data_IF_408565727069
#
_entry.id   IF_408565727069
#
_cell.length_a   1.000
_cell.length_b   1.000
_cell.length_c   1.000
_cell.angle_alpha   90.00
_cell.angle_beta   90.00
_cell.angle_gamma   90.00
#
_symmetry.space_group_name_H-M   'P 1'
#
loop_
_entity.id
_entity.type
_entity.pdbx_description
1 polymer ?
#
# COMPACT_ATOMS: atom_id res chain seq x y z
N UNK A 1 13.28 -0.73 0.31
CA UNK A 1 12.43 -2.10 0.27
C UNK A 1 11.93 -2.21 2.11
N UNK A 2 10.88 -2.41 2.44
CA UNK A 2 11.01 -2.50 4.59
C UNK A 2 11.35 -3.69 4.51
N UNK A 3 12.61 -3.48 5.01
CA UNK A 3 13.70 -4.18 6.09
C UNK A 3 13.84 -5.58 6.07
N UNK A 4 13.18 -6.67 5.38
CA UNK A 4 13.16 -8.02 5.84
C UNK A 4 13.16 -8.93 3.83
N UNK A 5 14.11 -9.53 3.62
CA UNK A 5 14.52 -10.18 2.41
C UNK A 5 13.34 -11.40 2.93
N UNK A 6 12.52 -11.99 1.91
CA UNK A 6 11.75 -12.92 2.53
C UNK A 6 11.58 -13.53 1.02
N UNK A 7 11.43 -14.89 0.78
CA UNK A 7 10.61 -15.22 -0.62
C UNK A 7 9.40 -14.59 -1.47
N UNK A 8 8.85 -13.96 -0.58
CA UNK A 8 8.03 -13.39 -1.15
C UNK A 8 7.95 -12.08 -1.90
N UNK A 9 9.41 -11.17 -1.20
CA UNK A 9 10.12 -9.77 -1.79
C UNK A 9 10.30 -10.43 -3.35
N UNK A 10 11.12 -11.69 -3.21
CA UNK A 10 12.40 -12.34 -4.00
C UNK A 10 11.33 -12.69 -5.27
N UNK A 11 10.25 -13.43 -5.18
CA UNK A 11 9.47 -13.76 -6.20
C UNK A 11 8.33 -12.66 -7.03
N UNK A 12 7.82 -11.38 -5.98
CA UNK A 12 7.47 -10.17 -6.85
C UNK A 12 8.55 -9.90 -7.50
N UNK A 13 9.92 -9.42 -6.67
CA UNK A 13 11.52 -8.36 -7.77
C UNK A 13 11.25 -9.49 -9.05
N UNK A 14 11.72 -10.84 -9.06
CA UNK A 14 11.49 -11.19 -10.35
C UNK A 14 10.56 -11.11 -11.20
N UNK A 15 9.38 -11.40 -11.06
CA UNK A 15 8.39 -11.09 -11.71
C UNK A 15 8.25 -9.51 -12.29
N UNK A 16 8.45 -8.58 -11.16
CA UNK A 16 8.51 -6.96 -11.98
C UNK A 16 9.76 -6.95 -12.71
N UNK A 17 11.31 -7.96 -12.68
CA UNK A 17 12.44 -7.72 -13.06
C UNK A 17 11.99 -7.88 -14.72
N UNK A 18 11.22 -9.30 -14.72
CA UNK A 18 11.01 -10.47 -15.97
C UNK A 18 9.92 -9.19 -16.94
N UNK A 19 8.81 -8.73 -15.82
CA UNK A 19 7.91 -7.58 -16.83
C UNK A 19 8.93 -6.85 -17.55
N UNK A 20 9.61 -6.19 -16.84
CA UNK A 20 10.13 -5.01 -16.98
C UNK A 20 11.39 -5.02 -18.44
N UNK A 21 12.09 -6.58 -18.23
CA UNK A 21 12.82 -7.05 -18.93
C UNK A 21 12.29 -7.17 -20.78
N UNK A 22 10.95 -7.56 -20.84
CA UNK A 22 10.17 -8.16 -21.71
C UNK A 22 9.71 -6.78 -22.49
N UNK A 23 9.40 -5.39 -21.80
CA UNK A 23 9.70 -4.44 -22.32
C UNK A 23 10.30 -3.95 -22.68
N UNK A 24 11.82 -3.45 -22.26
CA UNK A 24 12.77 -3.15 -22.70
C UNK A 24 13.35 -3.45 -23.75
N UNK A 25 13.40 -5.02 -23.81
CA UNK A 25 13.52 -5.37 -24.92
C UNK A 25 12.66 -6.00 -26.10
N UNK A 26 11.32 -5.60 -26.13
CA UNK A 26 10.69 -5.38 -26.90
C UNK A 26 9.90 -7.09 -27.20
N UNK A 27 9.92 -7.69 -26.00
CA UNK A 27 9.72 -9.41 -26.52
C UNK A 27 8.26 -9.63 -26.78
N UNK A 28 8.05 -10.61 -27.57
CA UNK A 28 6.74 -10.98 -27.61
C UNK A 28 5.74 -10.94 -26.49
N UNK A 29 4.43 -10.70 -26.68
CA UNK A 29 3.43 -10.59 -25.44
C UNK A 29 3.14 -12.80 -24.77
N UNK A 30 3.66 -13.25 -26.29
CA UNK A 30 3.29 -14.58 -26.00
C UNK A 30 4.54 -15.20 -25.04
N UNK A 31 5.52 -14.43 -24.70
CA UNK A 31 6.94 -14.82 -23.56
C UNK A 31 6.26 -14.86 -22.56
N UNK A 32 5.19 -14.59 -21.93
CA UNK A 32 4.32 -14.85 -20.47
C UNK A 32 3.87 -16.06 -20.45
N UNK A 33 3.69 -16.82 -21.40
CA UNK A 33 3.55 -18.23 -21.44
C UNK A 33 4.90 -18.71 -20.87
N UNK A 34 5.82 -18.51 -21.05
CA UNK A 34 6.89 -19.21 -20.76
C UNK A 34 8.04 -18.30 -19.03
N UNK A 35 7.19 -17.10 -19.24
CA UNK A 35 7.89 -16.29 -17.86
C UNK A 35 7.74 -17.28 -16.19
N UNK A 36 6.59 -18.41 -16.13
CA UNK A 36 6.34 -18.61 -14.94
C UNK A 36 7.78 -20.17 -14.48
N UNK A 37 8.25 -20.61 -15.83
CA UNK A 37 9.00 -21.86 -15.94
C UNK A 37 10.05 -21.25 -16.15
N UNK A 38 10.60 -19.97 -16.39
CA UNK A 38 11.97 -19.13 -16.28
C UNK A 38 11.76 -18.30 -15.01
N UNK A 39 10.47 -18.03 -13.82
CA UNK A 39 10.75 -17.25 -12.60
C UNK A 39 11.15 -18.65 -11.63
N UNK A 40 9.91 -20.03 -11.85
CA UNK A 40 9.97 -21.24 -11.20
C UNK A 40 10.49 -22.48 -12.25
N UNK A 41 12.02 -22.10 -12.09
CA UNK A 41 12.55 -23.44 -12.98
C UNK A 41 12.93 -24.74 -11.79
N UNK A 42 13.18 -26.11 -12.79
CA UNK A 42 13.13 -27.46 -12.31
C UNK A 42 12.03 -27.84 -12.05
N UNK A 43 11.96 -29.25 -11.15
CA UNK A 43 10.62 -30.18 -11.07
C UNK A 43 10.47 -29.64 -9.55
N UNK A 44 11.13 -29.56 -8.63
CA UNK A 44 10.80 -29.51 -7.10
C UNK A 44 10.30 -28.25 -7.01
N UNK A 45 9.15 -27.96 -6.01
CA UNK A 45 8.75 -27.00 -5.37
C UNK A 45 9.02 -26.59 -4.18
N UNK A 46 9.35 -25.40 -3.99
CA UNK A 46 10.24 -24.56 -3.09
C UNK A 46 9.75 -24.03 -2.28
N UNK A 47 8.26 -22.90 -2.15
CA UNK A 47 7.36 -22.25 -1.86
C UNK A 47 5.79 -22.73 -2.17
N UNK A 48 5.37 -23.94 -2.40
CA UNK A 48 4.04 -24.88 -1.81
C UNK A 48 4.47 -26.39 -2.36
N UNK A 49 2.98 -26.71 -2.38
CA UNK A 49 3.17 -28.20 -1.96
C UNK A 49 3.70 -28.49 -3.53
N UNK A 50 3.11 -27.94 -4.69
CA UNK A 50 3.42 -28.24 -6.29
C UNK A 50 4.08 -26.74 -6.74
N UNK A 51 5.19 -27.67 -7.99
CA UNK A 51 5.58 -26.50 -8.46
C UNK A 51 4.64 -26.37 -9.68
N UNK A 52 3.38 -26.97 -10.09
CA UNK A 52 2.45 -26.44 -10.93
C UNK A 52 1.48 -25.32 -10.60
N UNK A 53 1.33 -25.58 -8.93
CA UNK A 53 0.70 -24.29 -8.40
C UNK A 53 1.98 -23.21 -8.04
N UNK A 54 3.01 -23.27 -8.24
CA UNK A 54 3.59 -22.21 -8.30
C UNK A 54 3.86 -21.59 -9.56
N UNK A 55 3.94 -22.10 -10.71
CA UNK A 55 4.25 -21.38 -11.69
C UNK A 55 2.72 -21.08 -12.12
N UNK A 56 1.34 -21.59 -11.81
CA UNK A 56 0.12 -21.17 -12.03
C UNK A 56 0.14 -19.80 -10.97
N UNK A 57 0.30 -19.85 -9.45
CA UNK A 57 0.64 -18.09 -9.19
C UNK A 57 1.29 -17.51 -9.89
N UNK A 58 2.45 -17.61 -10.16
CA UNK A 58 3.70 -16.57 -11.24
C UNK A 58 2.72 -16.04 -12.32
N UNK A 59 1.92 -17.00 -12.89
CA UNK A 59 1.40 -16.95 -14.33
C UNK A 59 0.14 -15.81 -13.87
N UNK A 60 -0.80 -15.50 -12.84
CA UNK A 60 -1.36 -14.41 -12.18
C UNK A 60 -0.88 -13.68 -11.90
N UNK A 61 0.71 -13.57 -11.16
CA UNK A 61 1.11 -12.15 -10.65
C UNK A 61 1.47 -11.57 -11.80
N UNK A 62 2.10 -12.48 -12.82
CA UNK A 62 2.34 -11.94 -14.03
C UNK A 62 1.63 -10.67 -15.00
N UNK A 63 0.40 -11.62 -14.59
CA UNK A 63 -0.97 -10.95 -15.05
C UNK A 63 -1.55 -9.43 -14.73
N UNK A 64 -1.05 -9.58 -13.66
CA UNK A 64 -1.72 -8.32 -12.43
C UNK A 64 -0.41 -7.08 -12.45
N UNK A 65 0.59 -7.82 -12.71
CA UNK A 65 1.96 -6.69 -13.11
C UNK A 65 2.03 -5.86 -14.26
N UNK A 66 1.47 -6.76 -15.24
CA UNK A 66 0.91 -6.35 -16.84
C UNK A 66 0.29 -5.06 -16.71
N UNK A 67 -0.35 -4.77 -15.43
CA UNK A 67 -2.36 -4.33 -15.09
C UNK A 67 -3.21 -5.17 -15.75
N UNK A 68 -3.48 -6.28 -16.21
CA UNK A 68 -4.31 -7.35 -16.70
C UNK A 68 -5.15 -7.72 -15.21
N UNK A 69 -6.63 -7.52 -15.52
CA UNK A 69 -6.97 -8.49 -14.60
C UNK A 69 -6.91 -10.21 -14.60
N UNK A 70 -6.86 -10.92 -13.02
CA UNK A 70 -7.07 -12.31 -13.10
C UNK A 70 -7.59 -12.79 -13.97
N UNK A 71 -7.61 -14.05 -14.55
CA UNK A 71 -8.22 -15.10 -15.19
C UNK A 71 -9.03 -15.68 -13.88
N UNK A 72 -10.37 -16.03 -15.03
CA UNK A 72 -11.27 -16.41 -14.27
C UNK A 72 -11.29 -18.37 -13.92
N UNK A 73 -11.12 -19.17 -11.99
CA UNK A 73 -10.89 -19.85 -12.31
C UNK A 73 -11.95 -21.14 -13.09
N UNK A 74 -12.43 -20.81 -13.10
CA UNK A 74 -13.70 -21.75 -14.41
C UNK A 74 -13.52 -21.30 -15.98
N UNK A 75 -12.50 -20.87 -16.29
CA UNK A 75 -12.59 -20.76 -17.39
C UNK A 75 -10.90 -21.37 -18.16
N UNK A 76 -10.37 -21.82 -18.87
CA UNK A 76 -9.24 -22.26 -19.47
C UNK A 76 -9.32 -21.45 -20.31
N UNK A 77 -7.96 -20.14 -20.04
CA UNK A 77 -7.27 -19.28 -21.05
C UNK A 77 -5.98 -19.29 -20.47
N UNK A 78 -5.07 -18.46 -21.89
CA UNK A 78 -3.77 -18.21 -21.46
C UNK A 78 -3.23 -17.21 -21.19
N UNK A 79 -2.50 -17.70 -20.32
CA UNK A 79 -1.78 -16.15 -19.29
C UNK A 79 -2.08 -14.81 -19.91
N UNK A 80 -1.33 -15.09 -21.39
CA UNK A 80 -1.21 -13.83 -22.16
C UNK A 80 -2.58 -13.34 -22.64
N UNK A 81 -3.94 -14.05 -22.20
CA UNK A 81 -5.26 -13.36 -22.78
C UNK A 81 -5.50 -12.44 -22.53
N UNK A 82 -5.90 -11.13 -23.46
CA UNK A 82 -6.27 -9.73 -23.47
C UNK A 82 -4.70 -9.13 -23.27
N UNK A 83 -3.99 -9.46 -23.62
CA UNK A 83 -2.61 -8.69 -23.05
C UNK A 83 -2.39 -7.73 -24.19
N UNK A 84 -3.25 -7.53 -25.29
CA UNK A 84 -2.93 -6.88 -26.54
C UNK A 84 -3.65 -5.22 -25.51
N UNK A 85 -4.42 -5.26 -24.68
CA UNK A 85 -5.63 -4.30 -24.38
C UNK A 85 -4.27 -3.22 -23.67
N UNK A 86 -3.08 -3.92 -22.62
CA UNK A 86 -2.00 -3.93 -21.63
C UNK A 86 -0.52 -2.77 -22.44
N UNK A 87 -0.49 -3.61 -23.73
CA UNK A 87 0.82 -3.57 -24.38
C UNK A 87 0.57 -2.57 -25.02
N UNK A 88 0.77 -1.10 -24.29
CA UNK A 88 0.48 0.61 -24.68
C UNK A 88 1.32 1.36 -23.75
N UNK A 89 1.51 2.31 -24.53
CA UNK A 89 2.44 3.40 -23.55
C UNK A 89 1.60 4.80 -22.99
N UNK A 90 0.29 4.15 -22.59
CA UNK A 90 -0.36 4.79 -21.82
C UNK A 90 -0.88 4.31 -20.84
N UNK A 91 -1.92 4.78 -19.77
CA UNK A 91 -1.93 4.18 -18.30
C UNK A 91 -3.35 3.03 -19.03
N UNK A 92 -3.03 2.26 -18.24
CA UNK A 92 -4.27 0.95 -18.55
C UNK A 92 -4.59 0.74 -17.06
N UNK A 93 -5.96 0.71 -17.18
CA UNK A 93 -6.49 0.21 -15.68
C UNK A 93 -7.82 -0.01 -15.63
N UNK A 94 -7.77 -1.36 -15.19
CA UNK A 94 -8.92 -1.96 -15.15
C UNK A 94 -9.41 -2.17 -13.79
N UNK A 95 -10.39 -1.78 -13.20
CA UNK A 95 -11.04 -2.27 -11.69
C UNK A 95 -11.17 -3.67 -11.38
N UNK A 96 -10.92 -4.67 -10.04
CA UNK A 96 -10.13 -3.59 -9.16
C UNK A 96 -8.67 -3.30 -8.69
N UNK A 97 -8.13 -2.59 -8.63
CA UNK A 97 -6.82 -2.00 -7.96
C UNK A 97 -6.25 -3.96 -7.15
N UNK A 98 -6.64 -3.88 -6.43
CA UNK A 98 -6.05 -5.02 -5.41
C UNK A 98 -6.82 -6.14 -5.44
N UNK A 99 -6.53 -7.34 -5.83
CA UNK A 99 -6.89 -8.55 -5.97
C UNK A 99 -6.28 -9.58 -5.01
N UNK A 100 -7.43 -10.79 -4.81
CA UNK A 100 -6.74 -12.11 -4.50
C UNK A 100 -6.87 -13.46 -5.28
N UNK A 101 -5.68 -13.73 -5.77
CA UNK A 101 -5.13 -14.81 -6.35
C UNK A 101 -5.99 -15.93 -5.43
N UNK A 102 -7.03 -16.15 -5.69
CA UNK A 102 -8.16 -18.04 -5.01
C UNK A 102 -6.74 -19.10 -4.40
N UNK A 103 -6.68 -19.30 -5.67
CA UNK A 103 -5.64 -20.11 -5.44
C UNK A 103 -4.07 -20.38 -4.71
N UNK A 104 -3.95 -19.74 -4.57
CA UNK A 104 -2.79 -18.60 -3.77
C UNK A 104 -3.25 -18.50 -2.38
N UNK A 105 -4.46 -18.73 -1.88
CA UNK A 105 -4.94 -18.05 -0.74
C UNK A 105 -5.34 -19.56 0.16
N UNK A 106 -4.53 -19.16 1.06
CA UNK A 106 -4.71 -20.81 2.42
C UNK A 106 -5.57 -21.20 3.29
N UNK A 107 -6.79 -20.16 3.05
CA UNK A 107 -7.99 -20.04 3.57
C UNK A 107 -8.04 -20.03 4.99
N UNK A 108 -6.80 -18.81 5.26
CA UNK A 108 -7.33 -18.66 7.03
C UNK A 108 -7.84 -18.71 7.39
N UNK A 109 -8.23 -19.33 8.89
CA UNK A 109 -9.22 -19.33 9.75
C UNK A 109 -9.75 -17.86 9.99
N UNK A 110 -10.77 -17.97 10.05
CA UNK A 110 -11.12 -16.22 10.25
C UNK A 110 -11.11 -16.16 12.18
N UNK A 111 -11.33 -15.00 12.64
CA UNK A 111 -11.18 -15.09 13.99
C UNK A 111 -11.87 -15.89 14.79
N UNK A 112 -11.10 -17.20 15.68
CA UNK A 112 -11.22 -18.01 16.42
C UNK A 112 -10.93 -18.00 18.08
N UNK A 113 -10.91 -18.51 19.02
CA UNK A 113 -10.30 -18.91 19.90
C UNK A 113 -9.93 -20.29 20.04
N UNK A 114 -9.02 -20.86 19.83
CA UNK A 114 -9.04 -22.60 20.57
C UNK A 114 -7.89 -22.88 20.65
N UNK A 115 -7.71 -24.31 21.91
CA UNK A 115 -7.31 -25.17 22.60
C UNK A 115 -6.01 -25.46 21.52
N UNK A 116 -4.73 -25.19 22.11
CA UNK A 116 -3.36 -26.42 21.56
C UNK A 116 -3.38 -27.59 22.29
N UNK A 117 -2.16 -28.14 21.60
CA UNK A 117 -1.66 -29.00 22.85
C UNK A 117 -1.03 -28.40 24.09
N UNK A 118 -0.35 -27.57 24.07
CA UNK A 118 0.51 -26.78 25.60
C UNK A 118 -0.92 -27.38 26.28
N UNK A 119 -2.03 -27.84 26.37
CA UNK A 119 -3.29 -27.57 27.83
C UNK A 119 -3.13 -29.11 28.50
N UNK A 120 -2.04 -28.40 29.36
CA UNK A 120 -2.06 -29.83 30.74
C UNK A 120 -3.33 -30.24 31.49
N UNK A 121 -4.39 -29.83 31.25
CA UNK A 121 -5.97 -30.38 32.01
C UNK A 121 -5.70 -30.00 33.67
N UNK A 122 -4.97 -28.97 34.23
CA UNK A 122 -5.18 -28.34 34.73
C UNK A 122 -6.72 -28.32 35.72
N UNK A 123 -6.13 -28.95 37.24
CA UNK A 123 -7.15 -28.90 38.33
C UNK A 123 -8.30 -27.80 38.60
N UNK A 124 -7.66 -26.28 38.43
CA UNK A 124 -8.48 -25.52 38.77
C UNK A 124 -9.48 -25.07 37.60
N UNK A 125 -8.82 -25.36 36.28
CA UNK A 125 -10.04 -25.04 35.13
C UNK A 125 -10.04 -23.45 34.75
N UNK A 126 -9.19 -22.59 35.18
CA UNK A 126 -9.96 -21.02 35.23
C UNK A 126 -10.50 -20.77 34.13
N UNK A 127 -9.78 -21.48 32.69
CA UNK A 127 -10.27 -20.73 31.28
C UNK A 127 -11.59 -21.17 31.11
N UNK A 128 -12.69 -22.64 31.92
CA UNK A 128 -13.75 -22.74 32.11
C UNK A 128 -14.62 -21.62 32.93
N UNK A 129 -13.98 -21.59 34.11
CA UNK A 129 -14.50 -21.00 35.03
C UNK A 129 -14.91 -18.93 34.46
N UNK A 130 -13.70 -18.66 33.96
CA UNK A 130 -13.96 -17.20 33.30
C UNK A 130 -14.94 -16.91 32.12
N UNK A 131 -14.86 -18.25 31.34
CA UNK A 131 -15.93 -18.22 30.47
C UNK A 131 -17.62 -17.41 30.62
N UNK A 132 -17.64 -16.31 30.05
CA UNK A 132 -18.99 -16.05 30.58
C UNK A 132 -19.95 -16.60 29.59
N UNK A 133 -19.89 -17.20 28.37
CA UNK A 133 -20.84 -17.83 27.99
C UNK A 133 -20.82 -19.54 28.21
N UNK A 134 -20.00 -20.25 29.25
CA UNK A 134 -19.91 -21.27 29.30
C UNK A 134 -19.33 -22.60 28.04
N UNK A 135 -18.65 -21.37 27.02
CA UNK A 135 -18.38 -22.57 26.03
C UNK A 135 -17.16 -23.08 25.88
N UNK A 136 -16.11 -22.98 27.18
CA UNK A 136 -15.06 -23.57 27.54
C UNK A 136 -15.48 -24.83 28.58
N UNK A 137 -15.24 -26.34 28.37
CA UNK A 137 -15.53 -27.27 29.04
C UNK A 137 -14.32 -28.41 28.45
N UNK A 138 -14.77 -28.96 29.64
CA UNK A 138 -13.48 -30.31 29.91
C UNK A 138 -13.58 -31.65 29.18
N UNK A 139 -13.13 -32.49 28.17
CA UNK A 139 -13.21 -33.30 27.74
C UNK A 139 -11.79 -34.10 27.27
N UNK A 140 -12.03 -35.61 27.89
CA UNK A 140 -10.33 -36.17 27.29
C UNK A 140 -9.42 -35.76 28.40
N UNK A 141 -9.85 -34.84 29.49
CA UNK A 141 -8.66 -34.46 30.21
C UNK A 141 -7.74 -33.26 29.82
N UNK A 142 -8.56 -32.40 29.07
CA UNK A 142 -8.20 -31.19 27.96
C UNK A 142 -9.67 -30.74 28.21
N UNK A 143 -9.32 -28.66 27.67
CA UNK A 143 -10.42 -27.84 27.77
C UNK A 143 -10.68 -28.26 26.29
N UNK A 144 -12.08 -27.72 26.12
CA UNK A 144 -12.31 -27.76 24.48
C UNK A 144 -13.06 -26.76 24.34
N UNK A 145 -13.35 -25.92 23.62
CA UNK A 145 -14.32 -24.71 23.45
C UNK A 145 -15.14 -24.94 22.26
N UNK A 146 -16.59 -24.49 22.54
CA UNK A 146 -17.45 -24.97 21.48
C UNK A 146 -17.92 -23.47 20.36
N UNK A 147 -17.56 -23.79 19.72
CA UNK A 147 -16.64 -22.91 18.32
C UNK A 147 -18.40 -21.79 18.68
N UNK A 148 -19.46 -22.51 18.36
CA UNK A 148 -20.84 -21.67 18.06
C UNK A 148 -21.20 -20.88 19.44
N UNK A 149 -21.04 -20.88 20.63
CA UNK A 149 -21.17 -21.07 21.46
C UNK A 149 -20.38 -19.51 22.60
N UNK A 150 -18.86 -19.48 21.48
CA UNK A 150 -17.77 -18.75 21.78
C UNK A 150 -18.11 -17.55 21.17
N UNK A 151 -17.89 -16.30 22.23
CA UNK A 151 -17.82 -15.26 21.45
C UNK A 151 -16.89 -14.82 21.48
N UNK A 152 -15.55 -15.22 21.29
CA UNK A 152 -14.13 -14.62 20.72
C UNK A 152 -13.77 -13.57 21.80
N UNK A 153 -14.30 -13.16 23.06
CA UNK A 153 -13.68 -12.59 23.93
C UNK A 153 -12.59 -12.04 24.22
N UNK A 154 -11.73 -13.77 24.28
CA UNK A 154 -10.91 -13.59 24.34
C UNK A 154 -10.02 -14.31 26.11
N UNK A 155 -11.23 -14.01 27.58
CA UNK A 155 -10.97 -14.39 28.30
C UNK A 155 -10.24 -15.48 29.12
N UNK A 156 -10.58 -16.16 28.65
CA UNK A 156 -9.84 -17.66 28.75
C UNK A 156 -8.54 -17.81 28.32
N UNK A 157 -7.96 -16.83 27.13
CA UNK A 157 -6.46 -16.68 26.59
C UNK A 157 -6.12 -16.24 27.97
N UNK A 158 -6.00 -15.44 28.62
CA UNK A 158 -5.90 -14.12 29.65
C UNK A 158 -5.63 -15.12 31.25
N UNK A 159 -6.58 -16.13 31.37
CA UNK A 159 -6.50 -17.00 32.04
C UNK A 159 -6.00 -18.06 32.47
N UNK A 160 -5.59 -18.51 30.91
CA UNK A 160 -4.80 -19.97 31.31
C UNK A 160 -2.96 -19.42 31.40
N UNK A 161 -2.50 -19.73 32.50
CA UNK A 161 -1.05 -20.26 32.70
C UNK A 161 -0.34 -21.37 32.21
N UNK A 162 -0.60 -21.61 31.22
CA UNK A 162 0.42 -22.58 30.14
C UNK A 162 0.62 -21.69 28.91
N UNK A 163 -0.42 -20.75 29.14
CA UNK A 163 -0.63 -20.12 27.33
C UNK A 163 -1.17 -21.21 26.33
N UNK A 164 -1.84 -21.88 26.83
CA UNK A 164 -2.34 -23.06 25.98
C UNK A 164 -3.11 -22.41 24.87
N UNK A 165 -4.20 -21.45 25.10
CA UNK A 165 -5.09 -20.68 24.50
C UNK A 165 -4.77 -19.67 23.41
N UNK A 166 -4.73 -19.97 22.19
CA UNK A 166 -4.52 -19.06 21.07
C UNK A 166 -5.31 -18.27 20.64
N UNK A 167 -5.99 -17.36 20.20
CA UNK A 167 -6.81 -16.60 19.19
C UNK A 167 -6.11 -16.65 18.13
N UNK A 168 -6.67 -16.97 16.78
CA UNK A 168 -5.92 -17.09 15.51
C UNK A 168 -7.54 -15.80 14.80
N UNK A 169 -6.51 -15.26 13.84
CA UNK A 169 -7.18 -13.97 12.85
C UNK A 169 -6.57 -14.06 11.23
N UNK A 170 -6.90 -13.87 10.54
CA UNK A 170 -6.67 -13.91 9.09
C UNK A 170 -5.86 -13.09 9.38
N UNK A 171 -4.42 -13.15 8.21
CA UNK A 171 -3.50 -11.79 8.65
C UNK A 171 -4.46 -10.69 8.24
N UNK A 172 -4.63 -10.94 6.83
CA UNK A 172 -5.39 -9.76 5.93
C UNK A 172 -6.30 -8.96 6.55
N UNK A 173 -7.40 -9.83 6.92
CA UNK A 173 -8.81 -9.22 7.47
C UNK A 173 -8.12 -8.39 8.86
N UNK A 174 -7.45 -8.94 9.16
CA UNK A 174 -7.24 -8.10 10.82
C UNK A 174 -6.21 -6.57 10.67
N UNK A 175 -5.45 -6.76 9.56
CA UNK A 175 -4.98 -5.86 8.87
C UNK A 175 -5.74 -4.85 8.32
N UNK A 176 -6.99 -5.02 7.99
CA UNK A 176 -7.82 -4.20 7.23
C UNK A 176 -8.52 -2.97 8.04
N UNK A 177 -8.04 -2.31 8.37
CA UNK A 177 -8.87 -1.09 9.01
C UNK A 177 -10.63 -0.77 8.55
N UNK A 178 -11.15 -0.98 7.37
CA UNK A 178 -12.28 -0.79 6.48
C UNK A 178 -13.10 -2.05 6.98
N UNK A 179 -12.48 -3.22 7.32
CA UNK A 179 -13.46 -4.20 7.53
C UNK A 179 -13.99 -4.72 6.04
N UNK A 180 -13.07 -4.61 4.91
CA UNK A 180 -13.34 -4.90 3.56
C UNK A 180 -12.98 -6.23 3.28
N UNK A 181 -12.51 -7.03 4.43
CA UNK A 181 -12.21 -8.59 3.90
C UNK A 181 -12.89 -9.85 4.57
N UNK A 182 -14.00 -10.26 4.04
CA UNK A 182 -14.90 -11.78 4.33
C UNK A 182 -13.67 -12.67 3.64
N UNK A 183 -14.81 -13.85 3.82
CA UNK A 183 -14.67 -15.17 3.06
C UNK A 183 -15.76 -15.44 2.13
N UNK A 184 -15.10 -15.92 1.08
CA UNK A 184 -15.89 -16.68 0.02
C UNK A 184 -16.73 -17.90 0.16
N UNK A 185 -17.50 -19.01 -0.62
CA UNK A 185 -17.78 -19.81 -0.11
C UNK A 185 -17.25 -21.08 0.54
N UNK A 186 -15.49 -20.84 -0.20
CA UNK A 186 -14.69 -22.16 0.01
C UNK A 186 -13.33 -21.67 1.44
N UNK A 187 -14.16 -20.43 2.11
CA UNK A 187 -13.38 -19.72 2.95
C UNK A 187 -12.29 -19.04 2.90
N UNK A 188 -12.04 -18.55 1.09
CA UNK A 188 -10.83 -17.96 0.94
C UNK A 188 -10.97 -16.77 1.32
N UNK A 189 -10.03 -15.49 1.24
CA UNK A 189 -10.39 -14.06 1.51
C UNK A 189 -11.10 -13.60 0.01
N UNK A 190 -12.22 -12.85 0.25
CA UNK A 190 -12.66 -11.86 -0.39
C UNK A 190 -12.97 -10.47 0.03
N UNK A 191 -12.27 -9.60 -1.17
CA UNK A 191 -12.51 -7.99 -0.79
C UNK A 191 -14.00 -7.47 -1.19
N UNK A 192 -14.08 -7.06 -0.09
CA UNK A 192 -15.30 -5.98 -0.39
C UNK A 192 -15.19 -4.57 -0.97
N UNK A 193 -15.42 -4.36 -2.93
CA UNK A 193 -14.50 -3.39 -3.41
C UNK A 193 -15.07 -1.89 -2.99
N UNK A 194 -16.49 -1.73 -2.39
CA UNK A 194 -17.03 -0.72 -2.24
C UNK A 194 -16.66 -0.46 -0.47
N UNK A 195 -15.98 -1.09 0.24
CA UNK A 195 -15.14 -0.30 1.33
C UNK A 195 -14.12 -0.59 1.02
N UNK A 196 -13.24 -1.33 0.38
CA UNK A 196 -11.87 -1.04 0.55
C UNK A 196 -11.36 0.33 -0.83
N UNK A 197 -10.21 0.52 0.19
CA UNK A 197 -9.54 2.06 -0.23
C UNK A 197 -8.20 1.80 -0.92
N UNK A 198 -8.21 0.83 -0.97
CA UNK A 198 -6.50 0.18 -1.67
C UNK A 198 -5.28 0.98 -0.82
N UNK A 199 -5.43 0.27 0.61
CA UNK A 199 -4.20 0.73 1.54
C UNK A 199 -2.84 -0.02 1.03
N UNK A 200 -3.30 -1.48 0.51
CA UNK A 200 -2.26 -2.31 0.39
C UNK A 200 -1.85 -2.74 2.00
N UNK A 201 -2.68 -2.85 3.47
CA UNK A 201 -1.92 -3.32 4.68
C UNK A 201 -1.90 -4.74 3.96
N UNK A 202 -3.66 -5.30 3.32
CA UNK A 202 -3.63 -6.91 2.98
C UNK A 202 -3.15 -7.69 2.53
N UNK A 203 -2.45 -7.16 2.12
CA UNK A 203 -1.26 -7.33 0.69
C UNK A 203 0.19 -7.72 1.55
N UNK A 204 0.44 -6.59 2.27
CA UNK A 204 1.86 -6.50 2.97
C UNK A 204 1.34 -7.85 4.32
N UNK A 205 0.14 -8.03 5.02
CA UNK A 205 0.21 -8.86 5.79
C UNK A 205 -0.51 -10.48 5.25
N UNK A 206 -0.37 -10.50 4.16
CA UNK A 206 -0.63 -11.72 3.59
C UNK A 206 0.64 -12.82 3.43
N UNK A 207 0.78 -13.59 4.55
CA UNK A 207 1.97 -14.71 4.74
C UNK A 207 2.17 -15.60 2.80
N UNK A 208 0.73 -15.66 2.35
CA UNK A 208 1.23 -16.69 1.58
C UNK A 208 0.98 -16.07 0.10
N UNK A 209 1.44 -14.52 0.57
CA UNK A 209 1.34 -13.64 -0.83
C UNK A 209 0.20 -13.65 -1.79
N UNK A 210 -1.13 -13.99 -1.39
CA UNK A 210 -1.83 -14.29 -2.30
C UNK A 210 -2.85 -12.96 -2.77
N UNK A 211 -2.58 -11.67 -2.12
CA UNK A 211 -2.91 -10.72 -2.31
C UNK A 211 -1.80 -9.73 -3.35
N UNK A 212 -2.50 -9.09 -4.39
CA UNK A 212 -1.62 -8.60 -5.30
C UNK A 212 -2.31 -7.67 -5.62
N UNK A 213 -1.42 -6.24 -5.90
CA UNK A 213 -1.91 -5.08 -6.64
C UNK A 213 -1.59 -5.14 -8.09
N UNK A 214 -2.37 -4.20 -8.91
CA UNK A 214 -1.75 -3.96 -10.19
C UNK A 214 -0.81 -3.43 -10.32
N UNK A 215 0.29 -3.63 -11.50
CA UNK A 215 1.49 -2.78 -12.24
C UNK A 215 1.01 -1.97 -13.42
N UNK A 216 2.28 -1.11 -13.05
CA UNK A 216 1.88 -0.17 -14.87
C UNK A 216 3.68 0.02 -15.17
N UNK A 217 4.46 -1.52 -14.61
CA UNK A 217 5.78 -1.63 -14.94
C UNK A 217 5.79 -1.56 -16.76
N UNK A 218 5.28 -2.09 -17.39
CA UNK A 218 5.53 -2.60 -18.74
C UNK A 218 4.98 -1.41 -19.23
N UNK A 219 3.86 -0.46 -19.27
CA UNK A 219 3.01 0.37 -20.00
C UNK A 219 4.39 1.94 -19.48
N UNK A 220 4.87 1.89 -18.62
CA UNK A 220 5.59 2.93 -17.59
C UNK A 220 7.28 2.60 -19.14
N UNK A 221 7.62 1.78 -19.34
CA UNK A 221 8.66 1.14 -20.10
C UNK A 221 8.21 1.55 -21.73
N UNK A 222 7.15 1.20 -22.04
CA UNK A 222 6.93 1.94 -23.48
C UNK A 222 6.44 2.89 -23.42
N UNK A 223 6.12 3.82 -22.50
CA UNK A 223 6.25 5.40 -22.46
C UNK A 223 7.76 5.83 -22.92
N UNK A 224 8.65 5.39 -21.50
CA UNK A 224 9.84 5.32 -21.65
C UNK A 224 10.89 5.44 -23.20
N UNK A 225 10.39 4.62 -23.89
CA UNK A 225 10.55 4.47 -25.32
C UNK A 225 10.18 5.33 -26.27
N UNK A 226 9.42 5.43 -25.92
CA UNK A 226 8.83 6.69 -27.16
C UNK A 226 9.13 7.93 -26.92
N UNK A 227 8.86 9.13 -27.76
CA UNK A 227 9.84 10.26 -28.25
C UNK A 227 8.88 11.23 -27.15
N UNK A 228 7.80 10.78 -26.34
CA UNK A 228 7.46 11.97 -25.17
C UNK A 228 8.64 11.84 -24.27
N UNK A 229 9.15 13.24 -23.30
CA UNK A 229 9.46 13.17 -22.68
C UNK A 229 9.05 12.45 -21.30
N UNK A 230 9.09 11.64 -20.58
CA UNK A 230 9.09 11.27 -19.38
C UNK A 230 9.79 11.52 -18.15
N UNK A 231 9.03 12.44 -17.11
CA UNK A 231 9.74 12.64 -15.91
C UNK A 231 9.64 11.77 -14.73
N UNK A 232 10.52 11.30 -13.78
CA UNK A 232 10.02 10.84 -12.40
C UNK A 232 9.62 11.77 -11.29
N UNK A 233 8.38 11.74 -11.08
CA UNK A 233 8.29 12.20 -9.71
C UNK A 233 8.74 11.40 -8.14
N UNK A 234 9.68 11.77 -7.76
CA UNK A 234 9.65 10.40 -6.50
C UNK A 234 9.24 11.05 -5.00
N UNK A 235 9.03 10.14 -4.24
CA UNK A 235 8.14 10.39 -3.37
C UNK A 235 9.75 10.22 -1.90
N UNK A 236 9.10 11.74 -0.55
CA UNK A 236 10.65 11.23 0.27
C UNK A 236 10.69 10.12 0.62
N UNK A 237 9.82 9.02 0.83
CA UNK A 237 10.11 7.57 1.74
C UNK A 237 11.56 7.12 0.27
N UNK A 238 11.84 7.69 -0.49
CA UNK A 238 12.96 7.10 -1.67
C UNK A 238 14.11 7.15 -0.41
N UNK A 239 14.54 7.77 0.42
CA UNK A 239 16.04 7.59 1.18
C UNK A 239 16.05 6.40 1.60
N UNK A 240 16.99 5.59 1.67
CA UNK A 240 17.34 4.36 2.31
C UNK A 240 16.36 3.34 1.27
N UNK A 241 15.97 3.81 0.38
CA UNK A 241 15.09 2.44 -0.11
C UNK A 241 15.86 1.49 -1.12
N UNK A 242 16.70 2.10 -1.74
CA UNK A 242 18.08 1.74 -2.29
C UNK A 242 19.13 1.69 -1.72
N UNK A 243 19.53 0.50 -0.91
CA UNK A 243 21.10 0.09 -0.61
C UNK A 243 22.61 0.56 -1.40
N UNK A 244 22.67 1.61 -0.94
CA UNK A 244 24.07 1.82 -1.28
C UNK A 244 23.66 2.87 -2.35
N UNK A 245 22.44 3.33 -2.84
CA UNK A 245 22.32 4.61 -3.80
C UNK A 245 22.12 5.97 -2.71
N UNK A 246 23.42 6.74 -3.29
CA UNK A 246 23.48 8.04 -2.58
C UNK A 246 22.57 9.17 -3.64
N UNK A 247 22.25 10.04 -2.43
CA UNK A 247 21.28 11.02 -3.36
C UNK A 247 21.34 11.98 -4.44
N UNK A 248 22.90 11.97 -4.52
CA UNK A 248 23.52 12.50 -5.96
C UNK A 248 23.49 11.88 -7.43
N UNK A 249 23.09 10.43 -6.75
CA UNK A 249 23.21 9.09 -7.98
C UNK A 249 21.92 9.07 -8.69
N UNK A 250 20.91 9.46 -7.86
CA UNK A 250 19.44 8.94 -8.22
C UNK A 250 18.91 9.32 -9.33
N UNK A 251 19.35 10.71 -9.79
CA UNK A 251 18.83 11.29 -11.28
C UNK A 251 19.62 10.32 -12.34
N UNK A 252 20.97 10.08 -11.84
CA UNK A 252 21.29 9.93 -12.90
C UNK A 252 20.91 8.34 -13.37
N UNK A 253 20.85 7.72 -12.21
CA UNK A 253 20.11 6.44 -12.10
C UNK A 253 18.90 6.34 -13.12
N UNK A 254 17.63 6.58 -12.53
CA UNK A 254 16.37 7.19 -13.47
C UNK A 254 16.79 7.25 -14.82
N UNK A 255 17.86 7.95 -14.96
CA UNK A 255 17.90 8.91 -16.36
C UNK A 255 18.92 7.51 -17.42
N UNK A 256 19.36 6.38 -16.58
CA UNK A 256 19.71 5.52 -17.09
C UNK A 256 18.43 3.96 -17.31
N UNK A 257 17.74 4.60 -16.21
CA UNK A 257 16.39 3.74 -17.17
C UNK A 257 15.59 4.18 -18.28
N UNK A 258 15.63 5.35 -18.52
CA UNK A 258 15.04 5.78 -19.85
C UNK A 258 14.23 7.51 -19.52
N UNK A 259 14.40 7.52 -17.89
CA UNK A 259 13.72 8.92 -17.67
C UNK A 259 14.24 10.24 -18.55
N UNK A 260 13.37 11.07 -18.39
CA UNK A 260 14.21 12.34 -18.77
C UNK A 260 14.79 13.46 -17.80
N UNK A 261 14.23 13.39 -16.61
CA UNK A 261 14.64 13.58 -15.61
C UNK A 261 13.96 13.23 -14.14
N UNK A 262 14.45 13.71 -13.01
CA UNK A 262 13.52 13.67 -11.88
C UNK A 262 13.59 14.67 -10.98
N UNK A 263 12.21 14.49 -10.15
CA UNK A 263 11.85 16.16 -9.75
C UNK A 263 11.54 15.33 -7.78
N UNK A 264 11.88 15.97 -6.89
CA UNK A 264 11.05 15.58 -5.84
C UNK A 264 9.53 16.15 -5.39
N UNK A 265 9.18 15.30 -5.09
CA UNK A 265 7.37 15.43 -4.78
C UNK A 265 7.50 16.07 -3.41
N UNK A 266 8.91 16.17 -2.42
CA UNK A 266 8.61 16.83 -1.56
C UNK A 266 8.74 18.94 -1.61
N UNK A 267 8.95 18.80 -3.01
CA UNK A 267 9.17 20.22 -3.19
C UNK A 267 7.16 20.30 -3.14
N UNK A 268 6.31 19.66 -3.95
CA UNK A 268 5.00 19.77 -3.69
C UNK A 268 4.54 19.87 -2.60
N UNK A 269 5.10 18.90 -1.59
CA UNK A 269 4.50 19.02 -0.06
C UNK A 269 4.73 20.38 0.47
N UNK A 270 6.05 21.04 0.24
CA UNK A 270 6.38 22.54 0.62
C UNK A 270 5.40 23.02 0.47
N UNK A 271 4.96 23.57 -0.72
CA UNK A 271 3.78 24.46 -1.55
C UNK A 271 2.67 23.96 -0.96
N UNK A 272 2.52 22.64 -0.99
CA UNK A 272 0.91 22.18 0.17
C UNK A 272 0.97 22.62 1.46
N UNK A 273 1.70 22.34 2.59
CA UNK A 273 1.71 23.22 3.52
C UNK A 273 1.29 24.39 3.54
N UNK A 274 2.42 25.38 2.82
CA UNK A 274 1.68 26.51 2.78
C UNK A 274 0.54 26.76 2.64
N UNK A 275 -0.47 26.18 1.51
CA UNK A 275 -2.22 26.06 1.31
C UNK A 275 -2.57 25.90 2.74
N UNK A 276 -2.46 24.73 2.85
CA UNK A 276 -2.89 24.01 4.27
C UNK A 276 -2.83 25.07 5.46
N UNK A 277 -1.62 25.19 5.99
CA UNK A 277 -1.64 26.40 6.98
C UNK A 277 -2.61 27.72 6.59
N UNK A 278 -2.56 28.46 5.77
CA UNK A 278 -3.84 29.18 5.15
C UNK A 278 -5.23 28.93 5.49
N UNK A 279 -5.60 28.24 4.70
CA UNK A 279 -7.20 27.21 4.92
C UNK A 279 -7.03 26.94 6.39
N UNK A 280 -6.34 26.91 7.39
CA UNK A 280 -5.97 26.15 8.75
C UNK A 280 -6.29 27.62 9.59
N UNK A 281 -5.67 28.40 8.99
CA UNK A 281 -5.62 29.89 9.42
C UNK A 281 -6.76 30.94 9.35
N UNK A 282 -7.54 30.46 8.11
CA UNK A 282 -8.80 30.90 7.63
C UNK A 282 -10.46 30.34 8.54
N UNK A 283 -10.01 29.18 8.53
CA UNK A 283 -11.51 28.08 9.14
C UNK A 283 -11.26 27.47 10.39
N UNK A 284 -10.29 27.90 10.85
CA UNK A 284 -10.22 26.66 12.25
C UNK A 284 -10.28 27.87 13.13
N UNK A 285 -11.14 27.66 14.35
CA UNK A 285 -12.54 26.99 14.39
C UNK A 285 -13.68 27.77 13.89
N UNK A 286 -13.78 28.76 13.77
CA UNK A 286 -14.38 29.54 12.86
C UNK A 286 -15.60 28.93 11.89
N UNK A 287 -15.38 28.53 11.20
CA UNK A 287 -15.76 27.83 10.10
C UNK A 287 -15.76 26.45 10.01
N UNK A 288 -15.18 25.91 10.11
CA UNK A 288 -14.79 24.12 11.05
C UNK A 288 -14.42 23.77 12.20
N UNK A 289 -14.61 22.82 12.74
CA UNK A 289 -14.37 22.69 14.26
C UNK A 289 -13.16 22.10 14.23
N UNK A 290 -12.38 21.55 13.35
CA UNK A 290 -11.32 21.55 12.66
C UNK A 290 -10.79 21.33 11.64
N UNK A 291 -9.40 20.84 10.77
CA UNK A 291 -8.73 20.71 9.98
C UNK A 291 -8.40 19.15 9.89
N UNK A 292 -8.63 18.17 8.87
CA UNK A 292 -7.69 16.79 8.78
C UNK A 292 -6.85 16.90 7.65
N UNK A 293 -5.88 16.96 7.47
CA UNK A 293 -5.22 16.61 6.61
C UNK A 293 -5.68 15.61 5.35
N UNK A 294 -4.99 15.80 3.95
CA UNK A 294 -5.39 14.84 2.75
C UNK A 294 -4.54 14.16 2.18
N UNK A 295 -2.65 14.20 2.42
CA UNK A 295 -1.92 13.90 1.57
C UNK A 295 -2.02 12.37 1.13
N UNK A 296 -2.81 11.56 3.02
CA UNK A 296 -2.78 10.18 2.47
C UNK A 296 -4.15 9.63 1.88
N UNK A 297 -3.89 8.95 0.38
CA UNK A 297 -5.27 9.06 -0.36
C UNK A 297 -6.41 7.94 0.60
N UNK A 298 -5.93 7.04 1.24
CA UNK A 298 -6.21 5.75 2.05
C UNK A 298 -7.07 6.12 3.35
N UNK A 299 -6.45 7.46 3.74
CA UNK A 299 -6.60 8.00 5.06
C UNK A 299 -7.85 8.43 4.41
N UNK A 300 -7.75 9.45 3.41
CA UNK A 300 -9.34 10.67 3.26
C UNK A 300 -9.81 9.82 2.81
N UNK A 301 -10.29 8.77 2.02
CA UNK A 301 -10.96 8.12 1.55
C UNK A 301 -11.61 7.57 2.30
N UNK A 302 -11.35 6.73 2.99
CA UNK A 302 -11.56 6.09 4.58
C UNK A 302 -12.73 7.43 5.77
N UNK A 303 -11.87 8.55 5.41
CA UNK A 303 -12.62 9.40 6.26
C UNK A 303 -14.32 10.22 5.42
N UNK A 304 -13.96 10.18 4.14
CA UNK A 304 -15.25 10.45 3.27
C UNK A 304 -16.20 9.40 3.22
N UNK A 305 -15.67 7.52 3.02
CA UNK A 305 -16.62 7.12 3.22
C UNK A 305 -17.19 6.66 4.74
N UNK A 306 -16.90 6.89 5.76
CA UNK A 306 -17.44 6.50 7.06
C UNK A 306 -17.66 7.51 7.95
N UNK A 307 -17.43 8.78 7.74
CA UNK A 307 -17.58 9.84 8.42
C UNK A 307 -18.07 11.36 7.22
N UNK A 308 -19.14 10.65 6.07
CA UNK A 308 -19.44 11.67 5.15
C UNK A 308 -19.76 13.18 5.88
N UNK A 309 -20.29 13.96 6.66
CA UNK A 309 -20.51 14.52 8.01
C UNK A 309 -19.42 15.55 7.64
N UNK A 310 -18.41 14.95 8.29
CA UNK A 310 -16.84 15.49 8.42
C UNK A 310 -15.79 15.50 7.39
N UNK A 311 -16.38 15.29 6.61
CA UNK A 311 -15.74 15.06 4.45
C UNK A 311 -15.26 16.66 4.55
N UNK A 312 -16.08 17.87 5.06
CA UNK A 312 -15.84 19.11 4.71
C UNK A 312 -14.39 19.82 5.53
N UNK A 313 -14.15 19.40 6.93
CA UNK A 313 -13.52 19.09 7.26
C UNK A 313 -11.89 18.19 6.73
N UNK A 314 -11.78 17.00 6.05
CA UNK A 314 -10.71 17.14 4.70
C UNK A 314 -10.56 18.10 4.04
N UNK A 315 -8.85 18.99 4.23
CA UNK A 315 -8.41 19.75 3.47
C UNK A 315 -8.57 18.98 1.76
N UNK A 316 -8.75 20.50 1.22
CA UNK A 316 -9.00 20.20 -0.24
C UNK A 316 -8.15 20.74 -1.25
N UNK A 317 -6.78 21.09 -0.08
CA UNK A 317 -5.57 21.35 -0.74
C UNK A 317 -4.95 19.80 -1.77
N UNK A 318 -4.38 20.02 -2.97
CA UNK A 318 -3.65 19.39 -3.76
C UNK A 318 -2.86 18.51 -3.08
N UNK A 319 -2.92 16.90 -3.53
CA UNK A 319 -1.76 16.15 -2.76
C UNK A 319 -0.68 16.79 -2.79
N UNK A 320 0.57 16.04 -2.65
CA UNK A 320 2.12 16.96 -3.21
C UNK A 320 2.62 15.86 -4.49
N UNK A 321 1.94 14.90 -4.85
CA UNK A 321 2.09 14.70 -6.07
C UNK A 321 1.49 14.95 -7.33
N UNK A 322 0.05 15.09 -6.72
CA UNK A 322 -1.14 15.88 -8.11
C UNK A 322 -0.15 17.78 -8.45
N UNK A 323 0.20 17.67 -7.60
CA UNK A 323 0.76 19.53 -7.17
C UNK A 323 2.10 19.62 -8.55
N UNK A 324 3.34 18.96 -7.83
CA UNK A 324 4.12 18.24 -8.71
C UNK A 324 4.42 18.05 -10.32
N UNK A 325 2.90 16.85 -10.27
CA UNK A 325 2.90 16.90 -11.91
C UNK A 325 2.01 18.01 -12.77
N UNK A 326 1.01 18.62 -11.65
CA UNK A 326 0.86 20.38 -12.69
C UNK A 326 1.75 20.96 -12.79
N UNK A 327 2.78 20.96 -12.00
CA UNK A 327 4.04 22.21 -11.65
C UNK A 327 4.69 22.05 -13.36
N UNK A 328 4.98 20.89 -13.57
CA UNK A 328 5.71 20.39 -14.32
C UNK A 328 4.70 20.25 -15.51
N UNK A 329 3.59 19.79 -15.64
CA UNK A 329 3.04 19.57 -17.28
C UNK A 329 2.62 21.16 -17.59
N UNK A 330 2.37 22.31 -16.80
CA UNK A 330 2.44 23.51 -16.50
C UNK A 330 3.28 24.15 -17.43
N UNK A 331 4.93 23.11 -17.55
CA UNK A 331 6.02 24.02 -17.98
C UNK A 331 6.32 23.24 -19.48
N UNK A 332 6.02 21.81 -19.36
CA UNK A 332 5.94 21.07 -20.50
C UNK A 332 4.68 20.11 -21.02
N UNK A 333 3.46 20.79 -21.67
CA UNK A 333 2.89 20.04 -21.63
C UNK A 333 2.28 19.01 -21.85
N UNK A 334 3.35 18.34 -22.69
CA UNK A 334 3.49 17.26 -23.29
C UNK A 334 4.35 16.05 -23.21
N UNK A 335 4.76 16.60 -21.76
CA UNK A 335 5.52 15.20 -21.04
C UNK A 335 4.23 14.59 -20.33
N UNK A 336 5.08 13.34 -20.06
CA UNK A 336 4.50 12.38 -19.40
C UNK A 336 4.75 12.10 -17.85
N UNK A 337 4.32 12.00 -16.77
CA UNK A 337 4.13 11.91 -15.64
C UNK A 337 4.63 10.32 -14.94
N UNK A 338 5.42 10.19 -13.92
CA UNK A 338 5.42 8.67 -13.54
C UNK A 338 5.82 9.29 -12.04
N UNK A 339 4.82 8.92 -10.81
CA UNK A 339 5.00 9.08 -9.60
C UNK A 339 5.92 7.59 -9.30
N UNK A 340 7.08 7.53 -8.20
CA UNK A 340 7.41 6.81 -7.33
C UNK A 340 7.88 6.93 -6.33
N UNK A 341 7.20 5.50 -5.52
CA UNK A 341 6.69 5.89 -3.95
C UNK A 341 6.20 4.45 -3.77
N UNK A 342 6.26 4.43 -2.55
CA UNK A 342 5.76 3.54 -1.70
C UNK A 342 4.12 2.70 -1.55
N UNK A 343 3.84 3.59 -2.09
CA UNK A 343 1.83 3.21 -2.19
C UNK A 343 1.03 2.60 -3.16
N UNK A 344 0.73 1.59 -2.97
CA UNK A 344 -0.30 1.10 -4.15
C UNK A 344 -1.11 2.49 -3.92
N UNK A 345 -2.30 2.62 -2.80
CA UNK A 345 -2.89 3.96 -2.52
C UNK A 345 -2.76 5.13 -3.86
N UNK A 346 -1.56 5.19 -4.05
CA UNK A 346 -1.64 6.14 -5.03
C UNK A 346 -1.74 5.80 -6.78
N UNK A 347 -1.79 4.53 -6.86
CA UNK A 347 -1.93 4.36 -8.23
C UNK A 347 -3.60 4.60 -8.22
N UNK A 348 -4.40 4.10 -7.33
CA UNK A 348 -5.96 4.44 -7.28
C UNK A 348 -6.08 6.23 -7.13
N UNK A 349 -5.55 6.98 -6.38
CA UNK A 349 -5.60 8.04 -6.81
C UNK A 349 -5.22 8.92 -8.15
N UNK A 350 -4.40 8.20 -8.57
CA UNK A 350 -3.90 8.65 -10.10
C UNK A 350 -5.12 8.45 -11.23
N UNK A 351 -5.67 7.35 -10.93
CA UNK A 351 -6.76 7.12 -11.73
C UNK A 351 -7.99 7.57 -11.69
N UNK A 352 -8.22 8.61 -10.59
CA UNK A 352 -9.32 9.35 -10.49
C UNK A 352 -9.52 10.54 -12.02
N UNK A 353 -10.95 10.47 -12.30
CA UNK A 353 -11.08 11.57 -13.03
C UNK A 353 -10.33 13.26 -13.55
N UNK A 354 -10.47 13.41 -12.08
CA UNK A 354 -10.00 14.65 -12.17
C UNK A 354 -8.57 14.70 -12.02
N UNK A 355 -7.61 13.68 -11.78
CA UNK A 355 -6.42 14.00 -11.89
C UNK A 355 -5.68 12.78 -12.58
N UNK A 356 -6.08 11.92 -13.15
CA UNK A 356 -5.62 11.15 -13.99
C UNK A 356 -4.68 11.78 -15.15
N UNK A 357 -5.11 13.48 -15.74
CA UNK A 357 -4.63 13.63 -16.96
C UNK A 357 -3.54 14.35 -16.46
N UNK A 358 -2.77 14.13 -14.96
CA UNK A 358 -1.66 15.06 -14.40
C UNK A 358 -0.18 14.17 -14.06
N UNK A 359 -1.17 12.79 -13.85
CA UNK A 359 -0.10 11.81 -13.04
C UNK A 359 -0.44 10.38 -14.24
N UNK A 360 0.39 9.99 -15.36
CA UNK A 360 0.11 9.10 -16.43
C UNK A 360 0.54 7.94 -15.42
N UNK A 361 1.79 7.66 -14.79
CA UNK A 361 1.76 6.17 -13.81
C UNK A 361 2.46 6.59 -12.71
N UNK A 362 1.90 5.48 -11.97
CA UNK A 362 2.44 5.04 -10.76
C UNK A 362 3.32 3.49 -10.31
N UNK A 363 4.25 4.01 -9.93
CA UNK A 363 5.30 2.99 -9.65
C UNK A 363 5.67 2.85 -8.23
N UNK A 364 6.23 1.62 -7.72
CA UNK A 364 6.41 1.55 -6.31
C UNK A 364 8.02 1.21 -6.34
N UNK A 365 8.75 1.47 -5.14
CA UNK A 365 10.15 1.01 -5.26
C UNK A 365 10.18 -0.24 -5.70
N UNK A 366 9.41 -0.99 -5.22
CA UNK A 366 9.63 -2.73 -5.88
C UNK A 366 9.58 -2.92 -7.53
N UNK A 367 8.66 -2.15 -7.98
CA UNK A 367 8.51 -2.20 -9.73
C UNK A 367 9.92 -1.58 -10.06
N UNK A 368 9.91 -0.05 -9.17
CA UNK A 368 11.22 0.49 -10.03
C UNK A 368 12.71 -0.45 -9.92
N UNK A 369 12.58 -1.04 -8.87
CA UNK A 369 14.28 -2.44 -8.25
C UNK A 369 14.13 -3.33 -9.12
N UNK A 370 13.03 -3.81 -9.80
CA UNK A 370 13.05 -4.73 -11.12
C UNK A 370 13.62 -4.26 -11.90
N UNK A 371 12.82 -2.43 -12.59
CA UNK A 371 13.17 -1.96 -13.66
C UNK A 371 14.96 -2.26 -13.61
N UNK A 372 15.29 -1.25 -12.77
CA UNK A 372 16.92 -1.17 -12.56
C UNK A 372 18.04 -2.74 -12.66
N UNK A 373 17.11 -3.83 -11.65
CA UNK A 373 17.65 -5.42 -12.58
C UNK A 373 17.40 -5.45 -14.22
N UNK A 374 16.41 -5.09 -14.25
CA UNK A 374 15.95 -5.62 -16.19
C UNK A 374 16.71 -4.80 -16.74
N UNK A 375 17.07 -3.22 -16.75
CA UNK A 375 17.98 -2.58 -17.50
C UNK A 375 19.76 -2.86 -17.11
N UNK A 376 20.51 -3.47 -16.42
CA UNK A 376 21.36 -3.84 -15.96
C UNK A 376 22.17 -3.28 -15.31
N UNK A 377 20.91 -1.55 -14.43
CA UNK A 377 21.56 -0.34 -13.61
C UNK A 377 22.35 -0.42 -12.63
N UNK A 378 23.92 -0.65 -12.79
CA UNK A 378 24.47 -0.73 -11.03
C UNK A 378 24.72 1.14 -10.73
N UNK A 379 23.78 1.13 -9.82
CA UNK A 379 24.09 2.68 -9.08
C UNK A 379 25.75 3.15 -8.75
N UNK A 380 26.33 1.75 -8.57
CA UNK A 380 27.89 1.98 -8.54
C UNK A 380 28.64 2.99 -9.35
N UNK A 381 28.47 2.21 -10.88
CA UNK A 381 28.87 3.11 -11.98
C UNK A 381 28.55 4.15 -12.65
N UNK A 382 27.00 4.67 -11.42
CA UNK A 382 26.60 6.07 -12.06
C UNK A 382 27.45 6.84 -11.69
N UNK A 383 28.00 8.05 -12.20
CA UNK A 383 28.63 9.08 -12.10
C UNK A 383 28.24 10.00 -10.80
N UNK A 384 28.84 10.75 -9.71
CA UNK A 384 27.77 11.57 -8.89
C UNK A 384 27.26 12.98 -9.70
N UNK A 385 25.99 13.34 -9.57
CA UNK A 385 25.64 14.12 -9.96
C UNK A 385 25.51 15.30 -9.24
N UNK A 386 23.99 16.42 -9.85
CA UNK A 386 23.84 17.09 -8.74
C UNK A 386 22.58 16.34 -7.67
N UNK A 387 22.34 16.11 -6.49
CA UNK A 387 21.78 15.97 -5.61
C UNK A 387 20.48 16.55 -5.74
N UNK A 388 19.15 15.68 -5.26
CA UNK A 388 17.88 16.33 -4.68
C UNK A 388 18.00 17.14 -3.71
N UNK A 389 18.26 18.38 -3.90
CA UNK A 389 17.85 19.20 -3.10
C UNK A 389 17.23 20.36 -2.94
N UNK A 390 15.74 21.42 -3.43
CA UNK A 390 14.96 21.71 -4.17
C UNK A 390 14.26 21.82 -2.90
N UNK A 391 13.75 20.41 -2.08
CA UNK A 391 12.74 20.44 -0.76
C UNK A 391 13.30 20.91 0.35
N UNK A 392 12.32 21.24 1.22
CA UNK A 392 13.27 21.61 2.83
C UNK A 392 12.52 19.92 3.81
N UNK A 393 13.38 20.30 4.58
CA UNK A 393 13.14 19.48 5.56
C UNK A 393 11.94 19.23 6.13
N UNK A 394 10.76 20.01 6.06
CA UNK A 394 9.39 19.80 6.32
C UNK A 394 8.53 19.07 5.60
N UNK A 395 8.97 19.34 4.04
CA UNK A 395 8.53 18.61 2.81
C UNK A 395 9.16 17.35 2.46
N UNK A 396 10.21 17.17 3.21
CA UNK A 396 10.77 15.80 3.43
C UNK A 396 10.32 14.68 4.27
N UNK A 397 9.69 15.83 5.17
CA UNK A 397 9.24 15.10 6.46
C UNK A 397 7.80 14.32 6.50
N UNK A 398 7.33 14.94 5.67
CA UNK A 398 5.90 14.37 4.55
C UNK A 398 5.79 12.79 5.32
N UNK A 399 6.45 11.86 4.53
CA UNK A 399 7.34 10.48 5.19
C UNK A 399 7.01 10.11 5.79
N UNK A 400 7.15 10.74 7.07
CA UNK A 400 6.99 9.75 8.62
C UNK A 400 5.82 10.66 9.09
N UNK A 401 5.16 9.43 9.94
CA UNK A 401 3.66 9.44 10.93
C UNK A 401 4.08 11.44 11.51
N UNK A 402 3.09 12.12 11.24
CA UNK A 402 3.75 13.27 12.25
C UNK A 402 4.23 14.34 11.41
N UNK A 403 4.77 14.26 10.20
CA UNK A 403 5.70 15.44 9.69
C UNK A 403 4.59 16.12 8.81
N UNK A 404 3.02 15.55 8.63
CA UNK A 404 2.55 16.63 7.87
C UNK A 404 2.18 17.84 8.61
N UNK A 405 1.52 17.21 9.78
CA UNK A 405 1.02 18.24 10.77
C UNK A 405 2.30 18.96 10.93
N UNK A 406 3.27 18.31 11.65
CA UNK A 406 4.53 19.59 11.97
C UNK A 406 4.76 20.36 11.06
N UNK A 407 4.91 19.74 9.59
CA UNK A 407 5.13 21.07 8.59
C UNK A 407 4.38 21.95 8.20
N UNK A 408 2.86 21.70 8.63
CA UNK A 408 2.11 22.81 8.77
C UNK A 408 1.74 23.74 9.96
N UNK A 409 2.38 23.58 11.33
CA UNK A 409 2.56 24.00 12.61
C UNK A 409 3.95 25.49 12.42
N UNK A 410 4.74 24.54 11.76
CA UNK A 410 5.79 25.34 11.20
C UNK A 410 5.72 26.25 10.35
N UNK A 411 4.77 25.94 9.39
CA UNK A 411 4.36 26.78 8.56
C UNK A 411 3.03 28.05 8.73
N UNK A 412 1.74 27.61 9.68
CA UNK A 412 1.57 28.62 10.68
C UNK A 412 2.42 29.57 11.49
N UNK A 413 3.21 28.99 11.85
CA UNK A 413 4.25 29.62 12.87
C UNK A 413 4.58 31.30 12.07
N UNK A 414 5.31 30.70 10.79
CA UNK A 414 5.88 31.67 10.17
C UNK A 414 4.90 32.84 9.43
N UNK A 415 3.35 32.37 9.18
CA UNK A 415 2.86 33.61 8.81
C UNK A 415 2.30 34.22 10.11
N UNK A 416 1.53 33.56 10.89
CA UNK A 416 1.06 34.10 12.48
C UNK A 416 1.99 33.30 13.03
N UNK A 417 2.86 34.02 14.63
CA UNK A 417 3.78 33.56 15.68
C UNK A 417 2.73 33.12 16.78
N UNK A 418 1.80 33.93 16.88
CA UNK A 418 0.98 33.93 17.94
C UNK A 418 0.16 32.81 18.44
N UNK A 419 0.09 32.44 17.06
CA UNK A 419 -1.35 30.97 16.44
C UNK A 419 -0.80 29.96 17.57
N UNK A 420 -1.54 29.19 18.11
CA UNK A 420 -1.36 28.00 18.65
C UNK A 420 -1.87 27.19 17.60
N UNK A 421 -1.18 26.21 17.60
CA UNK A 421 -1.47 24.99 16.66
C UNK A 421 -1.57 23.77 17.48
N UNK A 422 -2.93 22.97 17.91
CA UNK A 422 -3.21 21.84 18.42
C UNK A 422 -3.31 20.36 17.30
N UNK A 423 -2.20 19.73 18.06
CA UNK A 423 -2.14 18.83 16.94
C UNK A 423 -2.75 17.63 17.28
N UNK A 424 -3.22 16.40 16.34
CA UNK A 424 -3.79 14.75 16.74
C UNK A 424 -3.16 14.34 15.67
N UNK A 425 -2.32 13.19 15.69
CA UNK A 425 -1.54 12.26 14.92
C UNK A 425 -2.72 11.08 14.69
N UNK A 426 -2.72 10.19 14.31
CA UNK A 426 -3.06 8.65 14.02
C UNK A 426 -2.62 7.89 13.01
N UNK A 427 -1.76 6.64 12.86
CA UNK A 427 -1.73 5.85 11.91
C UNK A 427 -2.24 4.40 12.52
N UNK A 428 -2.10 4.20 10.83
CA UNK A 428 -3.15 2.79 10.54
C UNK A 428 -4.78 3.13 10.77
N UNK A 429 -5.46 3.20 9.50
CA UNK A 429 -6.70 3.53 9.31
C UNK A 429 -7.89 2.81 10.58
N UNK A 430 -7.61 2.00 11.66
CA UNK A 430 -8.25 1.53 12.93
C UNK A 430 -8.20 2.58 13.91
N UNK A 431 -7.29 3.32 14.49
CA UNK A 431 -6.94 4.54 15.25
C UNK A 431 -7.28 5.71 14.11
N UNK A 432 -7.08 6.04 13.06
CA UNK A 432 -7.74 7.13 12.17
C UNK A 432 -9.08 7.33 12.46
N UNK A 433 -9.78 5.55 12.31
CA UNK A 433 -11.37 6.03 12.80
C UNK A 433 -11.28 6.53 14.11
N UNK A 434 -11.01 6.03 15.10
CA UNK A 434 -11.59 5.86 16.50
C UNK A 434 -10.62 8.02 16.25
N UNK A 435 -10.28 8.67 15.93
CA UNK A 435 -9.77 9.89 16.17
C UNK A 435 -10.96 10.54 15.20
N UNK A 436 -11.37 9.99 14.12
CA UNK A 436 -12.53 10.97 13.96
C UNK A 436 -13.88 10.39 14.90
N UNK A 437 -14.01 9.31 15.52
CA UNK A 437 -14.96 9.33 16.35
C UNK A 437 -15.24 10.21 17.43
N UNK A 438 -13.50 10.34 17.62
CA UNK A 438 -13.48 11.48 19.14
C UNK A 438 -13.70 12.91 18.22
N UNK A 439 -13.49 13.19 17.21
CA UNK A 439 -13.49 14.39 16.35
C UNK A 439 -15.15 15.06 16.21
N UNK A 440 -15.65 13.97 15.99
CA UNK A 440 -17.23 14.05 16.05
C UNK A 440 -18.31 14.26 17.17
N UNK A 441 -17.42 14.03 18.77
CA UNK A 441 -17.94 14.23 19.80
C UNK A 441 -17.43 15.57 20.10
N UNK A 442 -16.33 16.68 19.27
CA UNK A 442 -16.23 17.87 19.80
C UNK A 442 -14.86 17.45 20.69
N UNK A 443 -14.32 16.18 20.95
CA UNK A 443 -12.73 16.41 21.80
C UNK A 443 -11.71 17.40 20.60
N UNK A 444 -11.59 17.26 19.47
CA UNK A 444 -10.74 18.08 18.93
C UNK A 444 -11.22 19.24 18.11
N UNK A 445 -11.89 19.80 18.69
CA UNK A 445 -12.12 21.13 18.02
C UNK A 445 -11.31 22.27 18.42
N UNK A 446 -10.44 22.81 16.90
CA UNK A 446 -9.59 23.80 17.06
C UNK A 446 -8.31 22.89 16.75
N UNK A 447 -8.75 21.61 16.59
CA UNK A 447 -7.06 21.06 16.25
C UNK A 447 -6.97 20.75 14.75
N UNK A 448 -5.34 20.56 14.30
CA UNK A 448 -5.04 20.45 13.16
C UNK A 448 -4.81 18.48 13.32
N UNK A 449 -5.90 17.72 12.34
CA UNK A 449 -5.75 16.38 12.41
C UNK A 449 -4.55 15.69 11.51
N UNK A 450 -3.82 14.62 11.49
CA UNK A 450 -3.01 13.72 10.90
C UNK A 450 -3.60 12.58 10.62
N UNK A 451 -4.22 12.03 9.60
CA UNK A 451 -4.43 10.47 9.06
C UNK A 451 -3.27 9.77 8.35
N UNK A 452 -2.39 8.72 9.06
CA UNK A 452 -1.93 7.70 7.97
C UNK A 452 -2.44 6.66 8.09
N UNK A 453 -3.02 6.12 6.52
CA UNK A 453 -2.95 4.76 6.34
C UNK A 453 -2.01 3.51 6.84
N UNK A 454 -0.98 4.11 6.89
CA UNK A 454 0.26 2.60 7.12
C UNK A 454 0.62 3.61 8.72
N UNK A 455 1.13 2.08 9.60
CA UNK A 455 1.72 2.67 10.70
C UNK A 455 3.40 3.14 10.26
N UNK A 456 3.55 3.74 11.00
CA UNK A 456 4.87 4.68 11.07
C UNK A 456 4.85 5.67 9.75
N UNK A 457 3.60 6.36 8.81
CA UNK A 457 3.81 6.43 7.55
C UNK A 457 4.01 5.94 6.68
N UNK A 458 5.09 6.50 5.40
CA UNK A 458 5.18 6.23 4.17
C UNK A 458 6.30 5.20 4.26
N UNK A 459 7.46 5.63 5.25
CA UNK A 459 8.58 4.90 5.21
C UNK A 459 9.04 3.72 6.30
N UNK A 460 7.49 3.27 6.71
CA UNK A 460 7.65 2.28 7.96
C UNK A 460 7.19 0.95 6.45
#
# INVERSE_FOLDING_TARGET
MRGLYSSKTEIRHKIFTEIARMAYEGQSPEMLEELPYKIVPGEIATYRDSIFLERAVVGERLRVAMGMSLRKVTEHAPISKGVEASVIEEKYYEPPLINVIKFACNSCPEKRVMITEGCQGCLEHPCVEVCPKKAVHMEGGRSHIDEDACIKCGKCLEACPYNAIIKQERPCSKACGMNAIGSDEYGRAEIDQDKCVSCGQCLVSCPFSAIVDKGQIFQTVMALKSETPVYAIVAPAIAGQFPGMENNKIRGAFQALGFTDVREVAVGADLCTVEEAKDFLEEVPEKLPFMATSCCPSWSMMAKKLFPEQAKCISMALTPMVLTARLIKQKEPNCKIVFVGPCAAKKLEASRKSIRSYVDFVLTFEEVAGMFDAKGVDWKDIPEGEPLFRASADGRGFAVSGGVAEAVVHAVKRIDPDREVKVMNAEGLQNCKKMLQMAKIGKYNGYLLEGMACPGGCVA
#
